data_IF_995005812981
#
_entry.id   IF_995005812981
#
_cell.length_a   1.000
_cell.length_b   1.000
_cell.length_c   1.000
_cell.angle_alpha   90.00
_cell.angle_beta   90.00
_cell.angle_gamma   90.00
#
_symmetry.space_group_name_H-M   'P 1'
#
loop_
_entity.id
_entity.type
_entity.pdbx_description
1 polymer ?
#
# COMPACT_ATOMS: atom_id res chain seq x y z
N UNK A 1 -4.48 -31.16 -2.11
CA UNK A 1 -4.92 -29.58 -1.86
C UNK A 1 -3.26 -28.89 -1.79
N UNK A 2 -2.77 -28.46 -2.55
CA UNK A 2 -1.44 -28.00 -2.02
C UNK A 2 -1.48 -27.04 -1.18
N UNK A 3 -0.71 -26.83 -0.23
CA UNK A 3 -1.25 -25.61 0.65
C UNK A 3 0.10 -24.16 0.01
N UNK A 4 -0.98 -23.29 0.11
CA UNK A 4 -0.15 -22.42 -0.86
C UNK A 4 0.89 -21.38 0.14
N UNK A 5 2.21 -21.74 -0.87
CA UNK A 5 3.61 -21.57 0.43
C UNK A 5 3.09 -20.14 0.55
N UNK A 6 3.49 -19.65 2.02
CA UNK A 6 2.99 -18.23 2.51
C UNK A 6 4.40 -17.45 1.87
N UNK A 7 3.96 -16.20 0.88
CA UNK A 7 4.62 -15.39 0.20
C UNK A 7 4.59 -14.10 1.03
N UNK A 8 5.58 -13.90 1.05
CA UNK A 8 6.29 -12.12 1.35
C UNK A 8 6.54 -11.24 -0.18
N UNK A 9 5.77 -9.97 -0.06
CA UNK A 9 5.29 -9.38 -0.86
C UNK A 9 5.78 -7.46 -0.89
N UNK A 10 6.49 -6.85 -1.66
CA UNK A 10 6.99 -5.62 -1.64
C UNK A 10 6.45 -4.62 -2.02
N UNK A 11 5.94 -3.80 -1.25
CA UNK A 11 5.28 -2.85 -1.97
C UNK A 11 5.62 -0.98 -1.59
N UNK A 12 5.46 -0.28 -2.53
CA UNK A 12 6.07 1.41 -2.91
C UNK A 12 4.74 2.32 -2.46
N UNK A 13 4.93 2.84 -1.56
CA UNK A 13 3.72 3.63 -1.29
C UNK A 13 3.67 4.87 -1.75
N UNK A 14 2.37 5.29 -3.24
CA UNK A 14 2.48 6.01 -3.80
C UNK A 14 1.39 7.48 -3.87
N UNK A 15 0.76 7.45 -2.56
CA UNK A 15 -0.13 8.00 -2.11
C UNK A 15 0.45 8.86 -0.62
N UNK A 16 0.42 9.56 0.29
CA UNK A 16 0.75 10.44 1.34
C UNK A 16 -0.27 9.25 2.12
N UNK A 17 0.10 9.20 3.29
CA UNK A 17 -0.54 8.01 4.21
C UNK A 17 -1.63 9.65 4.85
N UNK A 18 -2.72 9.79 5.32
CA UNK A 18 -3.69 10.37 5.71
C UNK A 18 -3.14 10.78 7.55
N UNK A 19 -2.56 9.82 7.76
CA UNK A 19 -2.17 9.80 9.06
C UNK A 19 -0.87 8.78 9.21
N UNK A 20 0.17 9.78 9.73
CA UNK A 20 1.51 9.26 10.69
C UNK A 20 1.53 8.04 11.16
N UNK A 21 2.29 7.14 9.94
CA UNK A 21 2.34 5.77 10.13
C UNK A 21 3.69 5.59 10.98
N UNK A 22 3.80 4.36 12.06
CA UNK A 22 4.21 3.69 13.16
C UNK A 22 3.93 2.65 13.57
N UNK A 23 5.11 1.60 14.12
CA UNK A 23 5.06 0.19 14.42
C UNK A 23 3.70 0.19 15.71
N UNK A 24 2.74 -0.86 15.43
CA UNK A 24 1.56 -0.93 16.01
C UNK A 24 0.37 -0.10 15.60
N UNK A 25 0.54 0.86 14.31
CA UNK A 25 -0.33 1.14 13.65
C UNK A 25 -1.34 -0.14 12.87
N UNK A 26 -2.22 0.30 12.73
CA UNK A 26 -3.60 -0.80 11.63
C UNK A 26 -3.35 -0.17 10.53
N UNK A 27 -2.79 -1.23 9.31
CA UNK A 27 -2.80 -0.34 8.41
C UNK A 27 -3.55 -1.44 7.20
N UNK A 28 -4.62 -0.69 6.15
CA UNK A 28 -5.12 -1.49 4.93
C UNK A 28 -4.39 -1.06 3.37
N UNK A 29 -3.54 -2.25 3.12
CA UNK A 29 -3.29 -1.90 1.67
C UNK A 29 -4.13 -2.10 0.20
N UNK A 30 -3.81 -0.72 -0.80
CA UNK A 30 -4.92 -0.86 -1.80
C UNK A 30 -3.82 -0.86 -3.22
N UNK A 31 -3.67 -1.93 -3.93
CA UNK A 31 -2.66 -1.43 -5.25
C UNK A 31 -3.17 -0.06 -5.96
N UNK A 32 -2.65 0.41 -6.85
CA UNK A 32 -2.99 1.28 -7.73
C UNK A 32 -2.71 0.50 -8.78
N UNK A 33 -4.32 1.11 -9.94
CA UNK A 33 -3.64 0.52 -11.51
C UNK A 33 -4.08 1.73 -12.32
N UNK A 34 -3.49 2.19 -13.55
CA UNK A 34 -3.89 3.36 -14.26
C UNK A 34 -5.47 2.85 -14.66
N UNK A 35 -6.73 3.88 -14.36
CA UNK A 35 -7.92 3.15 -15.04
C UNK A 35 -7.91 3.55 -16.40
N UNK A 36 -8.21 2.29 -17.34
CA UNK A 36 -8.06 1.59 -18.43
C UNK A 36 -9.40 2.12 -19.40
N UNK A 37 -10.28 2.74 -18.92
CA UNK A 37 -11.75 3.32 -19.30
C UNK A 37 -11.53 4.77 -18.73
N UNK A 38 -11.38 5.71 -19.96
CA UNK A 38 -12.15 7.02 -19.73
C UNK A 38 -12.90 7.36 -20.53
N UNK A 39 -13.72 8.41 -20.15
CA UNK A 39 -15.05 8.84 -20.52
C UNK A 39 -14.88 9.64 -22.18
N UNK A 40 -14.71 9.23 -23.32
CA UNK A 40 -14.12 10.00 -24.64
C UNK A 40 -14.39 11.02 -24.27
N UNK A 41 -15.17 11.65 -23.68
CA UNK A 41 -15.55 13.27 -23.72
C UNK A 41 -14.67 13.83 -22.52
N UNK A 42 -13.75 13.59 -21.92
CA UNK A 42 -12.96 14.11 -21.06
C UNK A 42 -11.56 14.73 -21.60
N UNK A 43 -10.45 15.78 -21.81
CA UNK A 43 -9.49 15.80 -22.33
C UNK A 43 -8.67 15.13 -21.26
N UNK A 44 -7.33 14.79 -22.04
CA UNK A 44 -6.68 13.83 -21.58
C UNK A 44 -5.71 13.91 -20.03
N UNK A 45 -6.29 14.98 -19.40
CA UNK A 45 -6.12 14.94 -18.06
C UNK A 45 -7.46 14.86 -16.67
N UNK A 46 -7.65 14.81 -15.57
CA UNK A 46 -5.92 13.84 -15.65
C UNK A 46 -5.54 12.56 -15.48
N UNK A 47 -4.56 12.00 -15.06
CA UNK A 47 -4.22 10.64 -14.97
C UNK A 47 -5.26 10.45 -13.78
N UNK A 48 -5.97 9.00 -14.37
CA UNK A 48 -6.78 8.58 -13.64
C UNK A 48 -6.68 6.96 -13.08
N UNK A 49 -6.33 6.63 -11.74
CA UNK A 49 -5.78 5.95 -10.95
C UNK A 49 -7.27 4.84 -10.46
N UNK A 50 -7.33 3.31 -10.67
CA UNK A 50 -8.18 2.56 -9.62
C UNK A 50 -7.42 1.77 -8.35
N UNK A 51 -8.06 2.46 -7.67
CA UNK A 51 -7.54 1.71 -6.44
C UNK A 51 -8.34 0.00 -5.57
N UNK A 52 -7.72 -0.56 -5.47
CA UNK A 52 -8.18 -2.48 -5.53
C UNK A 52 -7.61 -2.77 -4.64
N UNK A 53 -8.47 -3.29 -3.52
CA UNK A 53 -8.18 -4.70 -2.53
C UNK A 53 -7.76 -5.72 -2.76
N UNK A 54 -6.40 -6.12 -2.00
CA UNK A 54 -5.55 -6.97 -2.23
C UNK A 54 -5.45 -8.04 -1.05
N UNK A 55 -6.76 -7.76 -0.04
CA UNK A 55 -6.65 -8.42 1.33
C UNK A 55 -5.42 -8.80 2.19
N UNK A 56 -4.69 -7.27 1.97
CA UNK A 56 -3.71 -7.43 2.83
C UNK A 56 -3.80 -6.41 3.59
N UNK A 57 -4.22 -6.84 5.35
CA UNK A 57 -4.65 -5.65 6.30
C UNK A 57 -3.86 -6.15 7.73
N UNK A 58 -3.36 -5.18 8.24
CA UNK A 58 -2.72 -5.88 9.59
C UNK A 58 -2.00 -4.86 10.54
N UNK A 59 -1.36 -4.71 11.43
CA UNK A 59 -0.46 -4.35 12.41
C UNK A 59 0.83 -4.29 11.46
N UNK A 60 1.33 -3.35 11.58
CA UNK A 60 2.88 -2.66 11.44
C UNK A 60 3.71 -3.33 12.88
N UNK A 61 4.01 -4.41 12.75
CA UNK A 61 4.87 -5.14 13.51
C UNK A 61 6.15 -4.71 13.52
N UNK A 62 7.07 -4.03 12.64
CA UNK A 62 8.86 -3.63 13.11
C UNK A 62 9.10 -2.83 11.72
N UNK A 63 10.10 -2.03 11.99
CA UNK A 63 10.63 -1.33 10.82
C UNK A 63 11.99 -2.59 10.47
N UNK A 64 11.50 -3.17 9.10
CA UNK A 64 12.93 -3.64 8.18
C UNK A 64 13.98 -3.13 7.86
N UNK A 65 13.94 -1.98 7.72
CA UNK A 65 14.86 -0.97 7.08
C UNK A 65 14.68 0.47 7.60
N UNK A 66 15.77 1.31 7.50
CA UNK A 66 15.64 2.87 7.54
C UNK A 66 16.94 3.52 6.72
N UNK A 67 16.35 4.14 6.15
CA UNK A 67 17.52 5.13 4.89
C UNK A 67 16.88 6.56 5.15
N UNK A 68 18.19 7.65 5.09
CA UNK A 68 17.63 8.58 5.52
C UNK A 68 16.53 9.45 4.81
N UNK A 69 16.00 8.89 3.36
CA UNK A 69 14.99 9.08 2.61
C UNK A 69 14.08 8.16 2.44
N UNK A 70 13.85 6.86 3.22
CA UNK A 70 12.62 5.56 2.83
C UNK A 70 12.70 5.07 4.17
N UNK A 71 11.73 4.15 4.82
CA UNK A 71 11.55 3.21 5.37
C UNK A 71 10.54 2.45 5.30
N UNK A 72 11.51 1.39 5.51
CA UNK A 72 10.75 0.09 5.12
C UNK A 72 9.51 -0.36 6.74
N UNK A 73 8.59 -0.68 6.34
CA UNK A 73 7.65 -1.29 7.46
C UNK A 73 7.43 -3.12 7.46
N UNK A 74 7.63 -3.43 8.42
CA UNK A 74 6.71 -4.80 8.06
C UNK A 74 5.26 -5.03 8.33
N UNK A 75 4.24 -5.57 7.81
CA UNK A 75 3.12 -5.46 7.93
C UNK A 75 2.83 -7.25 8.38
N UNK A 76 2.29 -7.57 9.13
CA UNK A 76 1.39 -8.81 9.26
C UNK A 76 0.32 -9.27 8.48
N UNK A 77 -0.26 -9.83 7.78
CA UNK A 77 -1.56 -9.95 7.43
C UNK A 77 -2.37 -10.96 8.41
N UNK A 78 -3.36 -10.01 9.02
CA UNK A 78 -4.52 -10.91 9.51
C UNK A 78 -5.55 -11.69 8.57
N UNK A 79 -5.82 -11.90 7.03
CA UNK A 79 -6.12 -12.35 6.65
C UNK A 79 -5.67 -13.67 5.58
N UNK A 80 -6.27 -15.37 6.78
CA UNK A 80 -5.65 -16.33 6.43
C UNK A 80 -5.44 -17.06 5.11
N UNK A 81 -6.39 -16.34 4.57
CA UNK A 81 -6.40 -17.10 3.18
C UNK A 81 -6.14 -16.28 2.48
N UNK A 82 -5.47 -14.94 2.55
CA UNK A 82 -4.18 -14.66 1.55
C UNK A 82 -2.84 -15.43 1.28
N UNK A 83 -2.57 -15.53 0.38
CA UNK A 83 -0.63 -16.06 0.21
C UNK A 83 -0.29 -15.14 0.87
N UNK A 84 -0.43 -13.99 0.60
CA UNK A 84 0.25 -12.56 1.26
C UNK A 84 0.48 -13.10 2.93
N UNK A 85 1.46 -13.56 3.23
CA UNK A 85 1.75 -13.48 5.00
C UNK A 85 2.08 -12.50 5.62
N UNK A 86 3.16 -11.99 4.84
CA UNK A 86 3.86 -10.40 5.37
C UNK A 86 3.88 -9.35 3.95
N UNK A 87 3.67 -8.36 4.30
CA UNK A 87 4.06 -7.38 3.42
C UNK A 87 4.87 -6.19 3.79
N UNK A 88 5.99 -5.69 2.85
CA UNK A 88 7.00 -4.85 3.22
C UNK A 88 6.51 -3.57 2.19
N UNK A 89 6.54 -2.47 3.25
CA UNK A 89 5.75 -1.32 2.60
C UNK A 89 6.90 -0.58 2.65
N UNK A 90 6.99 0.37 1.57
CA UNK A 90 8.13 1.52 2.06
C UNK A 90 7.68 2.86 1.56
N UNK A 91 8.45 3.75 2.35
CA UNK A 91 7.62 5.11 2.55
C UNK A 91 8.75 5.46 2.66
N UNK A 92 8.69 6.75 1.54
CA UNK A 92 9.33 7.89 2.35
C UNK A 92 9.45 8.34 3.70
N UNK A 93 10.59 8.99 4.03
CA UNK A 93 11.22 9.15 5.50
C UNK A 93 11.09 10.41 5.63
N UNK A 94 9.43 11.22 5.47
CA UNK A 94 9.88 12.18 5.97
C UNK A 94 9.23 12.07 7.32
N UNK A 95 10.30 12.93 8.23
CA UNK A 95 9.95 12.59 9.73
C UNK A 95 8.50 13.45 10.09
N UNK A 96 7.64 12.85 11.07
CA UNK A 96 6.34 13.37 11.25
C UNK A 96 5.35 13.94 10.26
N UNK A 97 5.37 13.33 9.11
CA UNK A 97 4.70 14.40 8.23
C UNK A 97 4.43 12.71 7.46
N UNK A 98 5.04 11.50 7.39
CA UNK A 98 4.94 10.21 6.96
C UNK A 98 4.73 9.13 7.79
N UNK A 99 5.86 9.50 8.58
CA UNK A 99 6.40 8.36 8.92
C UNK A 99 6.75 8.85 11.07
N UNK A 100 6.16 7.89 11.84
CA UNK A 100 7.48 8.38 13.54
C UNK A 100 7.66 7.16 14.09
N UNK A 101 9.25 7.34 14.05
CA UNK A 101 10.00 6.37 14.35
C UNK A 101 10.28 6.36 16.05
N UNK A 102 10.30 5.61 16.90
CA UNK A 102 10.46 5.47 18.52
C UNK A 102 11.82 4.81 17.58
N UNK A 103 12.97 5.11 18.57
CA UNK A 103 14.20 5.18 18.92
C UNK A 103 14.54 3.11 19.15
N UNK A 104 13.54 3.47 19.71
CA UNK A 104 13.57 1.26 20.43
C UNK A 104 12.53 0.72 18.74
N UNK A 105 12.16 1.46 17.96
CA UNK A 105 11.59 0.55 17.29
C UNK A 105 12.76 0.42 15.94
N UNK A 106 14.10 0.98 15.94
CA UNK A 106 14.96 1.00 14.74
C UNK A 106 15.68 0.15 15.02
N UNK A 107 15.76 -0.73 14.01
CA UNK A 107 16.37 -2.17 13.86
C UNK A 107 17.77 -2.16 14.40
N UNK A 108 18.55 -3.11 15.36
CA UNK A 108 19.74 -2.77 15.97
C UNK A 108 20.37 -3.25 15.10
N UNK A 109 20.42 -4.33 13.91
CA UNK A 109 21.44 -4.12 12.91
C UNK A 109 20.88 -3.12 11.79
N UNK A 110 21.92 -2.39 11.32
CA UNK A 110 21.34 -1.73 10.04
C UNK A 110 20.96 -3.22 8.68
N UNK A 111 20.14 -4.01 8.70
CA UNK A 111 19.92 -4.65 8.12
C UNK A 111 19.80 -4.53 6.81
N UNK A 112 21.13 -5.27 6.35
CA UNK A 112 21.60 -5.83 4.73
C UNK A 112 20.57 -5.60 4.00
N UNK A 113 19.53 -5.47 4.16
CA UNK A 113 18.66 -5.26 3.16
C UNK A 113 18.90 -4.26 2.22
N UNK A 114 18.92 -5.07 0.38
CA UNK A 114 19.62 -3.91 -0.53
C UNK A 114 18.63 -2.30 -0.13
N UNK A 115 18.87 -1.43 -0.52
CA UNK A 115 17.75 -0.74 -0.26
C UNK A 115 17.09 -0.66 -1.69
N UNK A 116 15.48 -0.83 -1.39
CA UNK A 116 14.79 -1.56 -2.32
C UNK A 116 14.59 -0.51 -3.02
N UNK A 117 15.59 -0.46 -4.22
CA UNK A 117 15.30 1.43 -4.97
C UNK A 117 14.86 2.37 -4.84
N UNK A 118 16.36 3.24 -4.49
CA UNK A 118 15.84 5.02 -3.70
C UNK A 118 15.10 5.61 -5.00
N UNK A 119 14.96 5.17 -5.83
CA UNK A 119 13.79 5.89 -6.90
C UNK A 119 12.96 5.79 -7.15
N UNK A 120 12.17 5.17 -6.14
CA UNK A 120 10.23 4.23 -6.73
C UNK A 120 9.63 5.27 -6.12
N UNK A 121 10.07 6.54 -5.28
CA UNK A 121 8.88 7.51 -4.83
C UNK A 121 8.19 8.34 -6.03
N UNK A 122 7.71 7.20 -6.89
CA UNK A 122 7.17 7.95 -7.76
C UNK A 122 5.70 8.36 -6.93
N UNK A 123 5.47 9.62 -6.33
CA UNK A 123 4.28 10.46 -5.94
C UNK A 123 3.47 10.64 -7.27
N UNK A 124 2.13 10.21 -7.12
CA UNK A 124 1.22 10.67 -8.27
C UNK A 124 1.63 11.73 -8.80
N UNK A 125 0.80 12.04 -10.07
CA UNK A 125 0.71 12.78 -10.64
C UNK A 125 0.24 14.40 -9.43
N UNK A 126 0.64 15.43 -9.49
CA UNK A 126 -0.25 16.52 -8.57
C UNK A 126 -1.87 16.76 -8.77
N UNK A 127 -2.14 15.95 -9.83
CA UNK A 127 -3.68 16.46 -10.25
C UNK A 127 -3.89 15.16 -10.32
N UNK A 128 -3.60 13.81 -10.17
CA UNK A 128 -3.74 12.39 -10.33
C UNK A 128 -5.31 12.40 -9.73
N UNK A 129 -6.20 11.87 -10.20
CA UNK A 129 -7.74 11.40 -9.43
C UNK A 129 -7.74 9.74 -9.32
N UNK A 130 -7.60 9.13 -7.88
CA UNK A 130 -7.90 8.09 -7.58
C UNK A 130 -9.29 7.42 -7.25
N UNK A 131 -9.99 6.73 -8.03
CA UNK A 131 -11.02 6.24 -7.72
C UNK A 131 -11.26 4.72 -6.85
N UNK A 132 -11.64 4.57 -5.90
CA UNK A 132 -12.11 2.95 -5.08
C UNK A 132 -12.51 2.73 -6.07
N UNK A 133 -12.40 1.38 -6.62
CA UNK A 133 -13.34 0.54 -6.43
C UNK A 133 -13.92 -0.08 -6.23
N UNK A 134 -15.17 1.02 -5.22
CA UNK A 134 -16.50 0.11 -4.93
C UNK A 134 -17.19 -1.10 -5.48
N UNK A 135 -16.77 -1.98 -5.58
CA UNK A 135 -18.05 -2.54 -6.05
C UNK A 135 -18.99 -2.77 -5.41
N UNK A 136 -20.32 -1.79 -5.77
CA UNK A 136 -21.42 -1.37 -5.45
C UNK A 136 -22.14 -2.33 -5.08
N UNK A 137 -23.18 -2.82 -4.40
CA UNK A 137 -23.95 -3.69 -4.19
C UNK A 137 -24.81 -4.34 -5.55
N UNK A 138 -24.22 -5.48 -5.89
CA UNK A 138 -25.50 -5.70 -7.33
C UNK A 138 -26.80 -5.38 -7.24
N UNK A 139 -27.19 -4.24 -7.48
CA UNK A 139 -28.56 -3.76 -7.56
C UNK A 139 -29.23 -5.87 -8.02
N UNK A 140 -30.27 -5.60 -6.92
CA UNK A 140 -30.48 -7.00 -7.40
C UNK A 140 -31.82 -7.14 -8.96
N UNK A 141 -31.54 -8.13 -9.37
CA UNK A 141 -32.29 -8.04 -10.79
C UNK A 141 -33.56 -7.61 -11.08
N UNK A 142 -33.58 -6.95 -11.79
CA UNK A 142 -35.02 -6.29 -12.22
C UNK A 142 -36.02 -7.58 -11.90
N UNK A 143 -36.71 -8.26 -11.27
CA UNK A 143 -38.14 -8.97 -10.99
C UNK A 143 -39.33 -8.55 -12.49
N UNK A 144 -38.65 -9.30 -13.55
CA UNK A 144 -39.77 -9.32 -14.68
C UNK A 144 -41.02 -9.92 -14.15
N UNK A 145 -41.86 -9.13 -13.56
CA UNK A 145 -43.63 -9.34 -13.51
C UNK A 145 -44.39 -9.90 -14.72
#
# INVERSE_FOLDING_TARGET
RARSSDRADYYDVAIQPERVLRVGAEVRLMLLSQARFHTPELPERPAMYDAYDIQVEGRIGRVAASAMDALTFVLENKYQASPIRYAYITIPNIHDITVHIDPNDTPRAAATLQPLHTHRTAWLEPDAVVSTWNMAPRAPDPVIR
#
